data_IF_615935115789
#
_entry.id   IF_615935115789
#
_cell.length_a   1.000
_cell.length_b   1.000
_cell.length_c   1.000
_cell.angle_alpha   90.00
_cell.angle_beta   90.00
_cell.angle_gamma   90.00
#
_symmetry.space_group_name_H-M   'P 1'
#
loop_
_entity.id
_entity.type
_entity.pdbx_description
1 polymer ?
#
# COMPACT_ATOMS: atom_id res chain seq x y z
N UNK A 1 -18.07 -7.43 -37.75
CA UNK A 1 -17.86 -6.27 -36.90
C UNK A 1 -17.02 -7.35 -35.80
N UNK A 2 -15.87 -6.78 -34.94
CA UNK A 2 -15.44 -7.53 -33.85
C UNK A 2 -16.77 -7.19 -32.59
N UNK A 3 -16.88 -8.27 -32.28
CA UNK A 3 -17.87 -8.43 -30.77
C UNK A 3 -16.94 -7.09 -29.87
N UNK A 4 -17.70 -6.15 -29.81
CA UNK A 4 -17.05 -5.31 -28.80
C UNK A 4 -17.12 -6.03 -27.15
N UNK A 5 -15.79 -6.48 -26.81
CA UNK A 5 -15.70 -6.76 -25.27
C UNK A 5 -16.07 -5.89 -24.22
N UNK A 6 -17.69 -6.09 -23.81
CA UNK A 6 -17.87 -5.43 -22.88
C UNK A 6 -17.34 -5.70 -21.75
N UNK A 7 -16.02 -4.85 -21.28
CA UNK A 7 -15.70 -5.01 -20.14
C UNK A 7 -16.26 -4.33 -19.02
N UNK A 8 -16.73 -5.50 -17.59
CA UNK A 8 -17.28 -4.62 -16.58
C UNK A 8 -16.30 -3.77 -15.69
N UNK A 9 -17.16 -2.80 -15.26
CA UNK A 9 -16.14 -1.63 -14.42
C UNK A 9 -14.85 -2.22 -13.51
N UNK A 10 -15.27 -3.20 -12.74
CA UNK A 10 -13.82 -4.09 -12.28
C UNK A 10 -12.81 -4.42 -13.22
N UNK A 11 -13.15 -5.16 -14.48
CA UNK A 11 -11.72 -5.56 -14.81
C UNK A 11 -11.04 -4.14 -15.65
N UNK A 12 -12.09 -2.84 -16.39
CA UNK A 12 -11.43 -1.98 -16.64
C UNK A 12 -10.38 -1.49 -15.79
N UNK A 13 -10.75 -1.32 -14.34
CA UNK A 13 -9.93 -0.65 -12.98
C UNK A 13 -8.77 -1.66 -13.00
N UNK A 14 -8.92 -2.78 -12.88
CA UNK A 14 -7.74 -3.74 -13.04
C UNK A 14 -6.72 -3.31 -13.95
N UNK A 15 -7.50 -3.50 -15.68
CA UNK A 15 -6.45 -3.36 -16.93
C UNK A 15 -5.66 -1.71 -16.40
N UNK A 16 -6.54 -0.77 -16.14
CA UNK A 16 -5.74 0.95 -16.05
C UNK A 16 -4.93 0.40 -14.80
N UNK A 17 -4.77 -0.30 -13.24
CA UNK A 17 -3.75 -0.53 -12.71
C UNK A 17 -2.54 -0.07 -13.28
N UNK A 18 -1.57 -1.15 -14.18
CA UNK A 18 -0.76 -0.99 -14.89
C UNK A 18 -0.02 0.53 -15.48
N UNK A 19 -1.11 1.07 -16.18
CA UNK A 19 -1.10 2.55 -16.31
C UNK A 19 -0.49 3.14 -15.85
N UNK A 20 -1.15 3.42 -14.88
CA UNK A 20 -1.29 4.88 -13.43
C UNK A 20 0.10 4.00 -12.53
N UNK A 21 0.64 2.80 -12.40
CA UNK A 21 1.65 2.30 -12.52
C UNK A 21 3.01 2.76 -13.54
N UNK A 22 2.81 2.97 -13.88
CA UNK A 22 4.12 3.21 -14.88
C UNK A 22 4.45 4.81 -15.10
N UNK A 23 3.18 5.37 -15.23
CA UNK A 23 3.12 7.06 -15.80
C UNK A 23 2.50 7.88 -14.81
N UNK A 24 1.88 7.46 -14.03
CA UNK A 24 1.31 8.25 -13.08
C UNK A 24 -0.41 9.12 -13.43
N UNK A 25 -0.85 9.75 -12.64
CA UNK A 25 -2.07 10.69 -13.13
C UNK A 25 -1.93 11.59 -14.05
N UNK A 26 -1.04 12.12 -14.21
CA UNK A 26 -1.06 13.42 -15.66
C UNK A 26 -0.35 12.32 -17.04
N UNK A 27 0.48 11.45 -16.65
CA UNK A 27 1.23 10.88 -17.77
C UNK A 27 0.13 10.03 -18.33
N UNK A 28 -1.28 10.15 -18.18
CA UNK A 28 -2.33 8.75 -18.53
C UNK A 28 -3.67 9.72 -19.49
N UNK A 29 -4.35 9.88 -20.03
CA UNK A 29 -5.30 10.20 -20.70
C UNK A 29 -6.30 9.15 -21.01
N UNK A 30 -8.08 9.40 -21.03
CA UNK A 30 -8.89 8.55 -21.09
C UNK A 30 -8.67 7.78 -22.70
N UNK A 31 -8.10 8.46 -23.39
CA UNK A 31 -8.12 7.63 -24.69
C UNK A 31 -7.07 6.58 -24.80
N UNK A 32 -5.77 6.84 -23.72
CA UNK A 32 -4.47 6.02 -23.73
C UNK A 32 -5.21 4.77 -23.11
N UNK A 33 -6.52 5.11 -22.18
CA UNK A 33 -6.31 4.16 -21.07
C UNK A 33 -7.87 3.30 -22.04
N UNK A 34 -8.48 3.53 -23.02
CA UNK A 34 -9.62 3.16 -23.87
C UNK A 34 -8.84 1.94 -24.84
N UNK A 35 -7.80 2.54 -25.34
CA UNK A 35 -7.10 1.67 -26.09
C UNK A 35 -5.93 0.60 -25.61
N UNK A 36 -6.00 0.59 -24.24
CA UNK A 36 -5.35 -0.41 -23.36
C UNK A 36 -5.93 -1.18 -22.77
N UNK A 37 -7.18 -0.97 -22.53
CA UNK A 37 -8.41 -1.54 -21.97
C UNK A 37 -9.26 -2.12 -23.16
N UNK A 38 -9.13 -1.80 -24.29
CA UNK A 38 -9.74 -2.91 -25.75
C UNK A 38 -11.14 -2.46 -26.11
N UNK A 39 -11.20 -0.51 -25.26
CA UNK A 39 -12.80 -0.33 -25.67
C UNK A 39 -12.69 1.04 -25.82
N UNK A 40 -14.00 1.57 -26.59
CA UNK A 40 -14.11 3.04 -26.56
C UNK A 40 -13.76 4.09 -25.99
N UNK A 41 -13.52 5.47 -26.40
CA UNK A 41 -13.31 6.23 -24.87
C UNK A 41 -15.13 6.62 -24.19
N UNK A 42 -16.03 6.72 -25.75
CA UNK A 42 -17.03 6.34 -25.33
C UNK A 42 -18.13 5.57 -23.96
N UNK A 43 -17.16 4.09 -24.41
CA UNK A 43 -17.56 3.17 -22.95
C UNK A 43 -16.79 3.37 -22.01
N UNK A 44 -15.74 4.19 -21.89
CA UNK A 44 -15.36 4.24 -20.55
C UNK A 44 -15.98 5.83 -19.59
N UNK A 45 -16.44 6.63 -20.56
CA UNK A 45 -17.33 7.63 -19.70
C UNK A 45 -18.83 7.20 -19.43
N UNK A 46 -18.87 5.94 -19.86
CA UNK A 46 -20.67 5.29 -19.40
C UNK A 46 -19.88 4.60 -17.68
N UNK A 47 -19.07 4.22 -17.36
CA UNK A 47 -18.65 3.87 -16.46
C UNK A 47 -17.86 4.45 -15.37
N UNK A 48 -16.83 6.16 -15.58
CA UNK A 48 -16.19 6.99 -15.33
C UNK A 48 -16.69 8.18 -15.81
N UNK A 49 -17.06 9.00 -14.60
CA UNK A 49 -17.27 10.51 -15.20
C UNK A 49 -16.44 11.09 -15.44
N UNK A 50 -15.08 10.91 -15.25
CA UNK A 50 -13.65 11.77 -15.87
C UNK A 50 -12.63 10.74 -15.54
N UNK A 51 -11.42 11.53 -15.72
CA UNK A 51 -9.84 10.64 -15.47
C UNK A 51 -9.51 10.72 -14.02
N UNK A 52 -9.97 11.42 -13.25
CA UNK A 52 -10.10 11.60 -11.43
C UNK A 52 -10.86 10.27 -10.96
N UNK A 53 -12.15 10.24 -11.41
CA UNK A 53 -13.12 9.38 -11.10
C UNK A 53 -12.18 8.13 -11.21
N UNK A 54 -11.95 7.92 -12.40
CA UNK A 54 -11.16 6.58 -12.90
C UNK A 54 -9.84 6.02 -12.21
N UNK A 55 -9.37 7.24 -11.87
CA UNK A 55 -8.33 7.17 -11.02
C UNK A 55 -8.22 6.78 -9.41
N UNK A 56 -8.97 7.64 -9.08
CA UNK A 56 -9.56 7.10 -7.17
C UNK A 56 -10.14 5.53 -7.49
N UNK A 57 -11.12 5.01 -8.29
CA UNK A 57 -11.34 3.96 -8.20
C UNK A 57 -10.69 2.69 -8.61
N UNK A 58 -9.49 2.89 -9.39
CA UNK A 58 -8.68 2.09 -9.47
C UNK A 58 -7.44 1.94 -8.56
N UNK A 59 -6.56 3.35 -7.54
CA UNK A 59 -6.32 3.24 -6.41
C UNK A 59 -6.94 2.36 -5.72
N UNK A 60 -8.40 2.81 -5.59
CA UNK A 60 -9.13 2.00 -4.57
C UNK A 60 -9.18 0.41 -4.70
N UNK A 61 -9.24 0.25 -6.10
CA UNK A 61 -9.46 -1.55 -6.52
C UNK A 61 -8.32 -1.84 -6.54
N UNK A 62 -7.65 -1.27 -6.57
CA UNK A 62 -5.87 -2.09 -6.35
C UNK A 62 -5.73 -2.07 -4.84
N UNK A 63 -5.90 -1.26 -3.83
CA UNK A 63 -5.94 -1.54 -2.56
C UNK A 63 -6.44 -2.14 -2.32
N UNK A 64 -8.06 -2.30 -2.10
CA UNK A 64 -8.91 -3.35 -1.44
C UNK A 64 -8.43 -4.61 -1.55
N UNK A 65 -8.12 -4.65 -3.18
CA UNK A 65 -7.42 -6.50 -3.85
C UNK A 65 -6.09 -6.92 -2.86
N UNK A 66 -5.18 -5.89 -2.60
CA UNK A 66 -4.23 -6.38 -1.95
C UNK A 66 -3.89 -6.05 -0.86
N UNK A 67 -4.42 -4.99 0.15
CA UNK A 67 -4.53 -4.72 1.39
C UNK A 67 -5.41 -5.29 1.86
N UNK A 68 -6.67 -5.66 1.53
CA UNK A 68 -7.81 -6.03 2.13
C UNK A 68 -8.02 -7.35 2.96
N UNK A 69 -6.97 -7.96 2.89
CA UNK A 69 -6.68 -9.19 3.74
C UNK A 69 -5.68 -9.44 4.71
N UNK A 70 -5.19 -7.87 4.86
CA UNK A 70 -4.23 -7.33 5.91
C UNK A 70 -4.98 -6.63 7.12
N UNK A 71 -6.23 -6.27 6.65
CA UNK A 71 -7.14 -5.74 7.89
C UNK A 71 -7.55 -6.64 8.56
N UNK A 72 -7.99 -7.32 8.46
CA UNK A 72 -8.72 -8.55 8.84
C UNK A 72 -7.29 -9.02 9.61
N UNK A 73 -6.42 -9.11 9.79
CA UNK A 73 -5.27 -9.54 10.75
C UNK A 73 -5.01 -8.58 12.40
N UNK A 74 -5.35 -7.06 11.64
CA UNK A 74 -4.99 -6.12 12.70
C UNK A 74 -6.27 -6.38 13.76
N UNK A 75 -7.94 -7.20 12.99
CA UNK A 75 -8.68 -6.97 14.26
C UNK A 75 -8.99 -8.29 14.71
N UNK A 76 -7.78 -9.35 14.47
CA UNK A 76 -8.11 -10.46 14.84
C UNK A 76 -7.32 -11.02 16.52
N UNK A 77 -7.11 -11.55 17.34
CA UNK A 77 -6.37 -12.54 18.23
C UNK A 77 -6.41 -11.27 19.46
N UNK A 78 -5.82 -12.10 20.31
CA UNK A 78 -5.89 -11.51 21.42
C UNK A 78 -4.66 -10.85 21.90
N UNK A 79 -3.84 -11.23 21.22
CA UNK A 79 -2.14 -10.69 21.49
C UNK A 79 -1.59 -9.66 20.29
N UNK A 80 -1.12 -8.49 20.67
CA UNK A 80 -1.38 -7.37 19.80
C UNK A 80 0.47 -7.64 19.22
N UNK A 81 0.93 -8.24 19.29
CA UNK A 81 2.27 -8.71 19.04
C UNK A 81 2.14 -9.11 17.57
N UNK A 82 1.18 -11.13 17.95
CA UNK A 82 1.28 -11.61 17.15
C UNK A 82 0.25 -11.09 15.71
N UNK A 83 -0.68 -10.32 16.13
CA UNK A 83 -1.57 -9.42 15.01
C UNK A 83 0.09 -8.27 13.75
N UNK A 84 0.73 -7.89 14.82
CA UNK A 84 1.82 -6.66 14.30
C UNK A 84 2.56 -8.06 13.44
N UNK A 85 3.11 -8.88 13.67
CA UNK A 85 3.80 -9.93 12.83
C UNK A 85 3.12 -10.46 11.81
N UNK A 86 1.82 -10.87 12.30
CA UNK A 86 1.35 -11.43 10.59
C UNK A 86 0.97 -10.48 10.03
N UNK A 87 0.67 -9.76 10.22
CA UNK A 87 0.62 -8.27 9.27
C UNK A 87 1.70 -7.48 8.66
N UNK A 88 3.06 -7.43 9.03
CA UNK A 88 4.16 -7.33 8.59
C UNK A 88 4.49 -8.73 7.80
N UNK A 89 4.79 -9.65 8.42
CA UNK A 89 4.96 -10.82 7.52
C UNK A 89 4.05 -10.90 6.03
N UNK A 90 2.40 -10.21 6.20
CA UNK A 90 1.89 -10.22 4.90
C UNK A 90 2.10 -9.60 4.08
N UNK A 91 2.49 -8.46 5.01
CA UNK A 91 3.14 -6.85 3.99
C UNK A 91 3.93 -7.17 3.05
N UNK A 92 5.22 -7.20 4.18
CA UNK A 92 6.26 -7.81 3.41
C UNK A 92 6.19 -8.18 2.13
N UNK A 93 5.63 -10.06 2.11
CA UNK A 93 4.99 -10.78 0.86
C UNK A 93 4.78 -9.70 0.06
N UNK A 94 3.43 -9.41 -0.07
CA UNK A 94 2.44 -8.37 -0.56
C UNK A 94 3.61 -7.66 -1.77
N UNK A 95 3.99 -7.26 -0.54
CA UNK A 95 5.32 -5.51 -1.14
C UNK A 95 6.17 -6.41 -2.66
N UNK A 96 7.02 -8.21 -1.91
CA UNK A 96 8.12 -8.35 -2.84
C UNK A 96 7.10 -8.59 -4.16
N UNK A 97 6.06 -8.79 -4.35
CA UNK A 97 5.05 -9.29 -5.59
C UNK A 97 4.60 -8.51 -6.18
N UNK A 98 4.20 -7.46 -5.62
CA UNK A 98 3.08 -6.53 -6.52
C UNK A 98 4.03 -4.89 -7.27
N UNK A 99 4.56 -5.31 -8.02
CA UNK A 99 5.49 -4.03 -8.50
C UNK A 99 4.36 -2.91 -8.88
N UNK A 100 3.50 -3.47 -9.33
CA UNK A 100 2.70 -2.02 -9.95
C UNK A 100 1.52 -1.95 -9.22
N UNK A 101 1.20 -2.44 -8.02
CA UNK A 101 0.86 -1.96 -6.39
C UNK A 101 2.07 -0.35 -6.08
N UNK A 102 3.38 -1.35 -5.79
CA UNK A 102 4.19 -0.32 -5.15
C UNK A 102 4.16 0.78 -5.96
N UNK A 103 4.12 0.64 -7.22
CA UNK A 103 5.09 1.95 -8.12
C UNK A 103 3.37 3.11 -8.06
N UNK A 104 2.04 2.37 -8.07
CA UNK A 104 0.77 3.18 -8.07
C UNK A 104 0.88 3.80 -6.41
N UNK A 105 1.44 2.95 -5.70
CA UNK A 105 1.33 3.73 -3.97
C UNK A 105 2.44 5.21 -4.11
N UNK A 106 3.81 5.08 -4.80
CA UNK A 106 4.88 6.04 -5.56
C UNK A 106 3.71 6.93 -5.72
N UNK A 107 3.48 6.81 -6.69
CA UNK A 107 2.77 8.15 -7.97
C UNK A 107 1.42 8.69 -7.00
N UNK A 108 0.61 7.70 -5.47
CA UNK A 108 -0.47 8.62 -4.59
C UNK A 108 0.83 9.53 -3.58
N UNK A 109 2.24 9.40 -3.30
CA UNK A 109 2.96 9.67 -2.44
C UNK A 109 3.48 11.42 -3.12
N UNK A 110 3.73 11.05 -4.43
CA UNK A 110 4.21 11.86 -4.41
C UNK A 110 3.07 12.99 -5.56
N UNK A 111 2.02 12.95 -5.41
CA UNK A 111 0.66 13.38 -5.63
C UNK A 111 0.97 14.85 -4.77
N UNK A 112 0.40 15.97 -6.07
CA UNK A 112 0.77 17.81 -5.33
C UNK A 112 -0.71 18.31 -5.08
N UNK A 113 -1.81 17.26 -5.95
CA UNK A 113 -3.28 17.80 -5.42
C UNK A 113 -3.79 17.34 -4.39
N UNK A 114 -4.36 18.25 -3.12
CA UNK A 114 -4.25 17.97 -1.42
C UNK A 114 -5.74 17.41 -2.42
N UNK A 115 -6.89 17.87 -2.95
CA UNK A 115 -8.16 17.58 -2.91
C UNK A 115 -8.08 15.52 -3.13
N UNK A 116 -7.54 15.51 -4.42
CA UNK A 116 -6.98 13.95 -4.49
C UNK A 116 -6.71 13.22 -3.71
N UNK A 117 -5.26 14.04 -2.87
CA UNK A 117 -5.13 13.12 -1.81
C UNK A 117 -5.99 12.98 -0.62
N UNK A 118 -7.07 14.32 -0.03
CA UNK A 118 -8.11 13.96 0.84
C UNK A 118 -8.76 12.54 -0.06
N UNK A 119 -9.18 12.76 -0.64
CA UNK A 119 -10.38 11.90 -1.20
C UNK A 119 -9.65 10.40 -1.38
N UNK A 120 -8.66 10.28 -1.39
CA UNK A 120 -7.54 8.70 -1.61
C UNK A 120 -7.08 8.41 0.21
N UNK A 121 -7.31 9.37 1.25
CA UNK A 121 -7.31 8.96 2.78
C UNK A 121 -8.66 8.76 3.01
N UNK A 122 -9.77 9.24 2.50
CA UNK A 122 -11.10 9.33 2.80
C UNK A 122 -11.48 7.98 2.50
N UNK A 123 -11.30 7.44 1.09
CA UNK A 123 -12.15 6.22 0.61
C UNK A 123 -11.23 5.36 0.49
N UNK A 124 -10.01 4.87 1.01
CA UNK A 124 -8.96 4.29 0.68
C UNK A 124 -7.88 3.65 1.88
N UNK A 125 -7.66 4.63 2.36
CA UNK A 125 -5.93 4.83 3.37
C UNK A 125 -6.70 4.71 5.00
N UNK A 126 -7.88 5.89 5.11
CA UNK A 126 -8.61 5.43 6.78
C UNK A 126 -8.33 4.25 7.34
N UNK A 127 -9.26 3.49 6.84
CA UNK A 127 -9.82 2.22 7.95
C UNK A 127 -8.14 1.27 8.31
N UNK A 128 -7.32 1.15 7.31
CA UNK A 128 -6.02 0.48 7.43
C UNK A 128 -5.68 1.19 8.62
N UNK A 129 -5.06 2.82 8.19
CA UNK A 129 -4.64 3.55 8.86
C UNK A 129 -4.87 3.44 10.57
N UNK A 130 -6.05 3.94 10.67
CA UNK A 130 -7.58 3.50 11.98
C UNK A 130 -7.19 2.35 13.00
N UNK A 131 -7.18 1.11 12.01
CA UNK A 131 -6.38 -0.06 12.54
C UNK A 131 -5.34 -0.57 13.41
N UNK A 132 -4.40 0.12 12.44
CA UNK A 132 -2.97 -0.05 12.46
C UNK A 132 -2.65 1.11 14.21
N UNK A 133 -3.32 2.22 13.74
CA UNK A 133 -3.58 3.55 14.78
C UNK A 133 -3.97 3.11 16.45
N UNK A 134 -4.78 2.35 16.24
CA UNK A 134 -5.18 1.55 17.62
C UNK A 134 -4.40 0.05 17.84
N UNK A 135 -3.95 -0.62 17.02
CA UNK A 135 -2.65 -1.47 17.76
C UNK A 135 -2.07 -0.49 18.28
N UNK A 136 -1.24 0.40 17.62
CA UNK A 136 0.04 1.04 17.78
C UNK A 136 -0.33 1.46 19.47
N UNK A 137 -1.34 1.82 19.49
CA UNK A 137 -1.88 2.37 20.99
C UNK A 137 -1.70 1.02 21.92
N UNK A 138 -2.09 -0.19 21.52
CA UNK A 138 -1.92 -1.60 22.55
C UNK A 138 -0.43 -1.86 22.77
N UNK A 139 0.49 -1.98 21.46
CA UNK A 139 1.53 -2.03 21.70
C UNK A 139 2.75 -1.81 22.54
N UNK A 140 2.56 0.07 22.16
CA UNK A 140 3.06 1.07 22.63
C UNK A 140 2.29 2.43 23.22
N UNK A 141 1.61 2.67 24.53
CA UNK A 141 0.78 3.32 24.72
C UNK A 141 1.06 4.90 25.75
N UNK A 142 2.66 4.78 25.46
CA UNK A 142 3.68 5.83 25.90
C UNK A 142 4.42 6.72 24.38
N UNK A 143 3.81 6.04 23.42
CA UNK A 143 4.61 6.20 22.08
C UNK A 143 3.47 7.18 21.44
N UNK A 144 3.66 8.26 20.68
CA UNK A 144 2.44 8.42 19.41
C UNK A 144 2.27 7.76 18.48
N UNK A 145 0.89 7.24 18.39
CA UNK A 145 0.33 5.70 17.92
C UNK A 145 0.22 6.57 16.20
N UNK A 146 0.02 7.79 16.04
CA UNK A 146 0.10 8.26 14.69
C UNK A 146 1.63 8.31 13.70
N UNK A 147 2.45 8.73 14.94
CA UNK A 147 3.58 8.84 14.50
C UNK A 147 4.69 7.23 14.21
N UNK A 148 4.21 6.78 15.38
CA UNK A 148 4.60 5.22 15.26
C UNK A 148 3.91 4.24 14.18
N UNK A 149 2.97 4.21 13.78
CA UNK A 149 1.93 3.70 12.60
C UNK A 149 3.07 4.35 11.21
N UNK A 150 3.49 5.93 10.81
CA UNK A 150 4.27 6.36 10.18
C UNK A 150 5.64 5.37 10.12
N UNK A 151 6.12 4.99 11.09
CA UNK A 151 7.55 4.68 11.22
C UNK A 151 7.40 3.39 10.71
N UNK A 152 6.46 2.38 11.22
CA UNK A 152 6.66 1.17 11.05
C UNK A 152 6.05 0.92 9.05
N UNK A 153 4.93 1.57 8.48
CA UNK A 153 5.40 2.28 7.25
C UNK A 153 7.00 2.07 6.82
N UNK A 154 7.26 3.33 7.02
CA UNK A 154 8.59 3.46 6.86
C UNK A 154 9.42 2.36 6.94
N UNK A 155 9.67 1.38 8.09
CA UNK A 155 10.70 0.77 8.26
C UNK A 155 10.18 -0.43 6.93
N UNK A 156 8.83 -0.97 6.82
CA UNK A 156 8.45 -1.94 5.83
C UNK A 156 8.69 -2.16 4.43
N UNK A 157 7.74 -0.55 4.15
CA UNK A 157 8.41 0.16 2.72
C UNK A 157 9.56 0.32 2.43
N UNK A 158 10.21 0.95 3.08
CA UNK A 158 11.72 1.52 2.29
C UNK A 158 12.45 0.36 2.07
N UNK A 159 12.83 -0.34 2.32
CA UNK A 159 13.53 -1.68 1.96
C UNK A 159 13.33 -1.99 0.65
N UNK A 160 11.71 -1.99 -0.24
CA UNK A 160 11.56 -2.10 -1.61
C UNK A 160 11.74 -0.97 -2.30
N UNK A 161 11.44 -0.07 -1.81
CA UNK A 161 11.56 1.44 -2.35
C UNK A 161 13.31 1.55 -2.82
N UNK A 162 13.76 1.16 -2.15
CA UNK A 162 14.87 1.78 -2.42
C UNK A 162 15.79 -0.20 -2.86
N UNK A 163 15.62 -0.54 -3.13
CA UNK A 163 16.20 -2.09 -3.71
C UNK A 163 16.94 -2.01 -5.29
N UNK A 164 16.51 -0.94 -5.52
CA UNK A 164 17.44 -1.17 -6.96
C UNK A 164 19.21 0.05 -6.19
N UNK A 165 19.09 0.41 -5.14
CA UNK A 165 20.12 1.23 -5.01
C UNK A 165 21.23 0.57 -4.01
N UNK A 166 19.95 0.33 -2.77
CA UNK A 166 20.35 -0.70 -2.26
C UNK A 166 21.37 -1.78 -2.34
N UNK A 167 21.40 -2.64 -2.92
CA UNK A 167 22.58 -3.67 -3.86
C UNK A 167 23.64 -3.38 -4.23
N UNK A 168 24.07 -2.18 -4.33
CA UNK A 168 25.13 -1.43 -4.57
C UNK A 168 25.88 -1.04 -3.08
N UNK A 169 25.12 -0.84 -1.91
CA UNK A 169 25.70 -0.01 -0.92
C UNK A 169 26.74 -1.19 -0.50
N UNK A 170 27.78 -0.79 0.81
CA UNK A 170 28.52 -2.06 1.87
C UNK A 170 27.65 -2.56 2.37
N UNK A 171 28.28 -3.95 2.49
CA UNK A 171 27.34 -4.62 3.31
C UNK A 171 26.25 -5.51 2.62
N UNK A 172 25.63 -5.38 1.65
CA UNK A 172 24.55 -6.01 0.66
C UNK A 172 24.67 -7.35 0.59
N UNK A 173 23.86 -8.32 1.17
CA UNK A 173 23.63 -9.88 0.34
C UNK A 173 22.33 -9.71 -0.08
N UNK A 174 22.31 -10.80 -1.05
CA UNK A 174 21.25 -11.79 -1.25
C UNK A 174 19.81 -11.83 -0.34
N UNK A 175 20.23 -12.06 0.65
CA UNK A 175 18.85 -12.66 1.71
C UNK A 175 18.44 -11.25 2.12
N UNK A 176 19.27 -10.15 1.85
CA UNK A 176 18.36 -9.24 2.23
C UNK A 176 17.06 -8.57 1.22
N UNK A 177 17.18 -9.37 0.40
CA UNK A 177 16.01 -9.32 -0.70
C UNK A 177 14.69 -9.94 -0.11
N UNK A 178 15.05 -11.12 0.74
CA UNK A 178 13.92 -12.10 1.13
C UNK A 178 12.47 -11.12 2.09
N UNK A 179 11.45 -10.78 1.90
CA UNK A 179 10.44 -10.61 2.45
C UNK A 179 10.01 -11.16 3.63
N UNK A 180 10.59 -12.24 4.09
CA UNK A 180 10.89 -13.06 5.66
C UNK A 180 11.64 -12.33 6.31
N UNK A 181 12.91 -12.06 5.67
CA UNK A 181 14.35 -11.70 6.57
C UNK A 181 14.04 -10.30 7.03
N UNK A 182 12.98 -9.26 5.98
CA UNK A 182 12.65 -7.91 6.12
C UNK A 182 11.95 -8.22 7.17
N UNK A 183 10.79 -8.89 7.10
CA UNK A 183 9.53 -8.76 8.53
C UNK A 183 10.22 -9.30 9.36
N UNK A 184 10.86 -10.49 9.47
CA UNK A 184 11.95 -10.41 10.90
C UNK A 184 12.63 -9.62 11.55
N UNK A 185 13.49 -8.91 10.62
CA UNK A 185 14.14 -7.88 10.78
C UNK A 185 13.46 -6.37 11.62
N UNK A 186 12.41 -6.51 10.67
CA UNK A 186 11.43 -5.15 11.29
C UNK A 186 10.32 -5.35 12.65
N UNK A 187 9.85 -6.81 12.70
CA UNK A 187 9.45 -7.19 14.19
C UNK A 187 10.13 -6.73 15.01
N UNK A 188 11.41 -7.58 14.99
CA UNK A 188 12.65 -7.71 15.86
C UNK A 188 13.14 -6.34 16.50
N UNK A 189 12.99 -5.38 15.26
CA UNK A 189 13.64 -3.58 15.58
C UNK A 189 12.35 -3.56 16.80
N UNK A 190 10.94 -3.47 16.34
CA UNK A 190 10.16 -2.95 16.64
C UNK A 190 9.89 -3.83 18.47
N UNK A 191 9.95 -4.57 18.47
CA UNK A 191 9.79 -5.53 19.75
C UNK A 191 11.12 -4.87 20.89
N UNK A 192 12.12 -4.90 20.34
CA UNK A 192 13.23 -4.53 21.54
C UNK A 192 12.98 -3.06 21.53
N UNK A 193 12.90 -2.19 20.40
CA UNK A 193 12.53 -0.75 20.73
C UNK A 193 11.64 -0.33 21.45
N UNK A 194 10.51 -0.75 21.60
CA UNK A 194 9.13 -0.81 22.52
C UNK A 194 9.02 -1.38 23.72
N UNK A 195 10.04 -2.35 24.00
CA UNK A 195 9.98 -3.35 25.29
C UNK A 195 10.83 -2.22 25.98
N UNK A 196 11.93 -1.63 25.54
CA UNK A 196 12.78 -1.59 26.85
C UNK A 196 12.77 -0.21 27.87
N UNK A 197 11.47 0.72 27.51
CA UNK A 197 10.40 1.26 28.36
C UNK A 197 9.43 0.97 29.22
N UNK A 198 9.71 -0.27 29.09
CA UNK A 198 8.65 -0.89 30.38
C UNK A 198 9.67 -1.28 31.92
N UNK A 199 10.65 -1.52 31.78
CA UNK A 199 11.10 -2.12 32.65
C UNK A 199 12.10 -0.49 33.36
N UNK A 200 12.02 0.47 33.38
CA UNK A 200 12.20 1.85 33.60
C UNK A 200 11.39 2.42 34.73
N UNK A 201 10.20 2.10 34.74
CA UNK A 201 8.85 2.65 35.11
C UNK A 201 8.62 1.35 37.10
N UNK A 202 9.36 0.95 36.97
CA UNK A 202 9.16 -0.27 38.24
C UNK A 202 10.43 -0.05 39.17
N UNK A 203 10.61 0.88 39.63
CA UNK A 203 11.61 1.60 40.57
C UNK A 203 11.46 2.90 41.35
#
# INVERSE_FOLDING_TARGET
AKPAFRHTRKEILGLSVPLFATVGFDGVSMRDIAAAVGVTPAALYHHFSDKEQLYLDAVGHAFEEKVGPLKSLLEGGENPWDRLEAFVALFTRMLAREKDFRRLMQWVLLDSNEQRLQSLVDCVFRDLFSALHKLAGELAPVYDAHLLVVSMFGLVIYPFETQSVRRFLPGYQQQHEDPEAIARHVVGLLRNGLGINNEEKSH
#
